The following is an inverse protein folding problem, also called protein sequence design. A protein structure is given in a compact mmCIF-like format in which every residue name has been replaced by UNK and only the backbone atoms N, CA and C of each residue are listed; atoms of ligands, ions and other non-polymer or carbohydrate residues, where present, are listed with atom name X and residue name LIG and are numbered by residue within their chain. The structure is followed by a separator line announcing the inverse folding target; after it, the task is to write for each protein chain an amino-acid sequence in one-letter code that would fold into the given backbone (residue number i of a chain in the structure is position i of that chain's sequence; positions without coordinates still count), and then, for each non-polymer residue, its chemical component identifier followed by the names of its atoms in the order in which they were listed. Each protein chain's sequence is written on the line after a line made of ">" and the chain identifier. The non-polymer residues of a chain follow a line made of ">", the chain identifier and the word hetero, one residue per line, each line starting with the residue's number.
data_IF_099876909214
#
_entry.id   IF_099876909214
#
_cell.length_a   1.000
_cell.length_b   1.000
_cell.length_c   1.000
_cell.angle_alpha   90.00
_cell.angle_beta   90.00
_cell.angle_gamma   90.00
#
_symmetry.space_group_name_H-M   'P 1'
#
loop_
_entity.id
_entity.type
_entity.pdbx_description
1 polymer ?
#
# COMPACT_ATOMS: atom_id res chain seq x y z
N UNK A 1 -44.30 -4.46 -41.23
CA UNK A 1 -43.20 -4.81 -40.74
C UNK A 1 -41.83 -3.94 -40.24
N UNK A 2 -41.86 -2.71 -40.90
CA UNK A 2 -41.38 -1.24 -40.37
C UNK A 2 -41.08 -1.57 -38.35
N UNK A 3 -42.34 -1.09 -38.12
CA UNK A 3 -42.18 -1.11 -36.45
C UNK A 3 -42.01 -3.06 -36.09
N UNK A 4 -41.67 -3.87 -36.53
CA UNK A 4 -41.06 -4.86 -36.17
C UNK A 4 -39.46 -4.59 -36.15
N UNK A 5 -39.46 -4.06 -37.07
CA UNK A 5 -37.91 -4.04 -37.06
C UNK A 5 -37.09 -2.93 -36.34
N UNK A 6 -38.16 -1.78 -35.18
CA UNK A 6 -37.85 -0.92 -34.12
C UNK A 6 -38.08 -1.37 -33.49
N UNK A 7 -38.82 -2.52 -32.82
CA UNK A 7 -39.02 -3.46 -31.72
C UNK A 7 -37.48 -4.25 -31.65
N UNK A 8 -37.11 -4.39 -32.54
CA UNK A 8 -36.23 -5.72 -32.54
C UNK A 8 -34.69 -4.64 -32.36
N UNK A 9 -34.57 -3.64 -32.98
CA UNK A 9 -33.20 -2.48 -33.26
C UNK A 9 -33.30 -1.92 -31.28
N UNK A 10 -34.65 -2.00 -30.91
CA UNK A 10 -34.70 -1.47 -29.53
C UNK A 10 -34.26 -2.19 -28.76
N UNK A 11 -34.44 -3.82 -28.68
CA UNK A 11 -34.07 -4.59 -27.55
C UNK A 11 -32.64 -5.05 -27.44
N UNK A 12 -32.27 -4.96 -28.84
CA UNK A 12 -30.78 -5.10 -28.77
C UNK A 12 -29.99 -4.14 -28.13
N UNK A 13 -30.35 -2.90 -27.76
CA UNK A 13 -29.76 -1.69 -26.96
C UNK A 13 -30.10 -1.95 -25.42
N UNK A 14 -30.68 -2.95 -25.11
CA UNK A 14 -31.06 -3.23 -23.66
C UNK A 14 -30.27 -4.42 -22.97
N UNK A 15 -29.19 -5.28 -24.36
CA UNK A 15 -29.30 -6.14 -23.90
C UNK A 15 -27.36 -6.57 -23.41
N UNK A 16 -26.51 -5.01 -23.74
CA UNK A 16 -25.55 -4.74 -23.97
C UNK A 16 -24.47 -4.12 -22.62
N UNK A 17 -25.43 -4.10 -21.38
CA UNK A 17 -25.16 -3.60 -20.47
C UNK A 17 -24.50 -4.91 -19.33
N UNK A 18 -23.39 -5.03 -19.65
CA UNK A 18 -22.80 -6.41 -18.67
C UNK A 18 -22.98 -5.51 -17.65
N UNK A 19 -23.14 -5.87 -16.03
CA UNK A 19 -22.55 -5.33 -14.88
C UNK A 19 -21.20 -5.13 -15.31
N UNK A 20 -21.20 -3.40 -14.58
CA UNK A 20 -19.43 -3.17 -14.86
C UNK A 20 -18.82 -3.62 -13.38
N UNK A 21 -17.93 -4.57 -13.56
CA UNK A 21 -17.08 -5.75 -12.55
C UNK A 21 -16.52 -4.01 -11.48
N UNK A 22 -16.73 -4.66 -10.03
CA UNK A 22 -16.61 -3.85 -9.28
C UNK A 22 -14.73 -3.60 -8.96
N UNK A 23 -14.09 -4.95 -9.43
CA UNK A 23 -12.78 -4.62 -9.43
C UNK A 23 -12.05 -4.65 -11.10
N UNK A 24 -10.70 -4.13 -11.14
CA UNK A 24 -9.52 -4.56 -12.49
C UNK A 24 -8.75 -4.71 -11.91
N UNK A 25 -7.84 -5.74 -13.17
CA UNK A 25 -6.49 -5.52 -12.50
C UNK A 25 -5.65 -4.50 -13.34
N UNK A 26 -5.12 -4.00 -13.15
CA UNK A 26 -3.66 -3.69 -13.22
C UNK A 26 -2.21 -3.43 -12.87
N UNK A 27 -2.17 -3.89 -14.81
CA UNK A 27 -1.03 -4.51 -14.76
C UNK A 27 0.38 -4.02 -15.06
N UNK A 28 1.58 -3.77 -14.15
CA UNK A 28 2.84 -3.09 -13.66
C UNK A 28 3.74 -3.37 -14.45
N UNK A 29 3.54 -4.24 -15.62
CA UNK A 29 4.83 -4.95 -16.09
C UNK A 29 5.32 -6.56 -15.54
N UNK A 30 6.57 -6.15 -14.10
CA UNK A 30 6.49 -7.03 -13.30
C UNK A 30 5.95 -7.38 -12.43
N UNK A 31 4.78 -6.99 -12.35
CA UNK A 31 2.90 -7.57 -11.30
C UNK A 31 1.86 -7.27 -11.89
N UNK A 32 0.96 -8.06 -11.56
CA UNK A 32 -0.39 -7.46 -11.72
C UNK A 32 -0.97 -7.35 -10.06
N UNK A 33 -1.78 -6.59 -10.26
CA UNK A 33 -2.85 -6.78 -8.89
C UNK A 33 -4.24 -6.20 -9.39
N UNK A 34 -5.14 -6.56 -8.17
CA UNK A 34 -6.67 -6.50 -8.22
C UNK A 34 -7.42 -5.86 -7.08
N UNK A 35 -7.97 -4.17 -7.80
CA UNK A 35 -8.04 -3.33 -7.27
C UNK A 35 -9.75 -2.84 -7.80
N UNK A 36 -10.42 -2.32 -6.38
CA UNK A 36 -11.38 -1.37 -7.20
C UNK A 36 -11.66 -0.87 -8.74
N UNK A 37 -12.82 -1.14 -9.15
CA UNK A 37 -12.43 -0.22 -10.18
C UNK A 37 -12.28 1.17 -10.55
N UNK A 38 -12.46 2.01 -9.74
CA UNK A 38 -12.58 3.57 -9.66
C UNK A 38 -11.18 4.09 -9.27
N UNK A 39 -10.07 3.19 -9.18
CA UNK A 39 -8.60 3.15 -8.57
C UNK A 39 -8.10 3.41 -10.10
N UNK A 40 -7.04 4.46 -10.29
CA UNK A 40 -6.26 4.70 -11.41
C UNK A 40 -4.52 4.17 -11.43
N UNK A 41 -4.21 3.89 -12.49
CA UNK A 41 -2.85 3.92 -12.29
C UNK A 41 -1.92 5.38 -12.19
N UNK A 42 -0.86 5.84 -11.40
CA UNK A 42 -0.27 6.60 -11.28
C UNK A 42 1.24 6.48 -11.49
N UNK A 43 1.63 6.37 -12.78
CA UNK A 43 3.18 6.71 -13.43
C UNK A 43 3.97 7.96 -12.89
N UNK A 44 5.09 7.09 -13.05
CA UNK A 44 6.44 7.78 -12.62
C UNK A 44 7.30 7.55 -13.00
N UNK A 45 8.55 8.23 -13.24
CA UNK A 45 9.94 8.17 -14.24
C UNK A 45 10.65 8.41 -12.81
N UNK A 46 11.15 7.32 -12.11
CA UNK A 46 12.21 6.61 -11.78
C UNK A 46 13.60 6.64 -12.29
N UNK A 47 14.64 7.08 -11.17
CA UNK A 47 15.94 7.21 -12.36
C UNK A 47 16.92 6.00 -11.83
N UNK A 48 16.61 5.34 -10.32
CA UNK A 48 17.77 4.06 -10.46
C UNK A 48 16.27 2.71 -10.12
N UNK A 49 15.05 2.94 -9.79
CA UNK A 49 13.97 1.89 -9.64
C UNK A 49 12.75 1.77 -10.13
N UNK A 50 12.47 1.11 -10.14
CA UNK A 50 11.19 1.18 -10.99
C UNK A 50 10.27 1.48 -10.22
N UNK A 51 9.55 2.50 -9.81
CA UNK A 51 8.23 3.19 -9.24
C UNK A 51 6.83 3.58 -10.20
N UNK A 52 6.19 3.32 -9.24
CA UNK A 52 5.00 3.33 -9.72
C UNK A 52 3.81 3.62 -8.70
N UNK A 53 2.60 3.42 -9.40
CA UNK A 53 1.51 4.08 -8.15
C UNK A 53 0.11 3.68 -8.78
N UNK A 54 -0.58 3.96 -7.53
CA UNK A 54 -2.30 3.98 -7.71
C UNK A 54 -3.01 5.16 -7.06
N UNK A 55 -3.76 5.92 -7.58
CA UNK A 55 -4.49 7.06 -7.05
C UNK A 55 -5.77 6.77 -6.87
N UNK A 56 -6.30 6.41 -5.38
CA UNK A 56 -7.50 6.25 -5.45
C UNK A 56 -8.81 7.59 -5.71
N UNK A 57 -10.23 7.33 -5.01
CA UNK A 57 -11.09 8.38 -5.43
C UNK A 57 -10.90 9.42 -4.16
N UNK A 58 -10.48 8.97 -3.11
CA UNK A 58 -10.01 9.73 -1.84
C UNK A 58 -8.92 10.81 -2.44
N UNK A 59 -8.05 10.70 -3.80
CA UNK A 59 -6.99 11.24 -3.86
C UNK A 59 -5.84 10.94 -2.86
N UNK A 60 -5.48 9.75 -2.43
CA UNK A 60 -4.78 9.30 -1.93
C UNK A 60 -3.68 8.68 -3.28
N UNK A 61 -2.67 8.24 -2.72
CA UNK A 61 -0.91 7.97 -3.64
C UNK A 61 -1.15 6.90 -2.95
N UNK A 62 -0.83 5.66 -3.46
CA UNK A 62 -0.67 4.48 -3.41
C UNK A 62 0.65 3.51 -4.00
N UNK A 63 1.83 3.94 -3.59
CA UNK A 63 3.23 3.99 -4.20
C UNK A 63 3.80 2.83 -4.39
N UNK A 64 4.64 2.15 -5.12
CA UNK A 64 5.33 1.17 -5.08
C UNK A 64 7.10 1.64 -5.45
N UNK A 65 7.97 1.12 -5.13
CA UNK A 65 9.45 0.81 -5.40
C UNK A 65 9.61 -0.65 -5.15
N UNK A 66 10.41 -0.91 -6.51
CA UNK A 66 11.09 -2.29 -6.83
C UNK A 66 12.43 -1.96 -7.32
N UNK A 67 13.37 -2.52 -6.31
CA UNK A 67 14.50 -1.58 -6.52
C UNK A 67 15.88 -2.27 -5.33
N UNK A 68 16.64 -1.72 -5.42
CA UNK A 68 17.94 -2.20 -4.31
C UNK A 68 17.86 -1.83 -3.21
N UNK A 69 17.27 -0.14 -3.23
CA UNK A 69 17.19 0.77 -2.01
C UNK A 69 15.59 0.71 -1.99
N UNK A 70 14.69 0.01 -2.15
CA UNK A 70 13.16 -0.12 -1.91
C UNK A 70 13.13 -0.43 -0.44
N UNK A 71 12.37 1.18 0.61
CA UNK A 71 12.70 0.89 1.93
C UNK A 71 11.58 -0.18 3.01
N UNK A 72 11.76 -0.21 3.65
CA UNK A 72 10.73 -0.81 4.82
C UNK A 72 10.56 0.35 5.61
N UNK A 73 9.36 0.99 4.99
CA UNK A 73 8.69 2.41 5.92
C UNK A 73 8.71 2.13 7.54
N UNK A 74 8.89 0.43 8.04
CA UNK A 74 9.07 0.76 9.25
C UNK A 74 10.17 0.82 9.82
N UNK A 75 11.39 0.35 9.31
CA UNK A 75 12.86 0.64 9.75
C UNK A 75 12.63 2.44 10.60
N UNK A 76 12.19 3.06 9.88
CA UNK A 76 12.97 4.21 10.33
C UNK A 76 11.54 5.10 11.11
N UNK A 77 10.83 4.09 11.34
CA UNK A 77 9.60 4.56 12.08
C UNK A 77 10.34 4.68 13.95
N UNK A 78 10.07 5.92 14.20
CA UNK A 78 10.13 6.19 15.56
C UNK A 78 8.88 5.78 16.02
N UNK A 79 8.95 5.18 17.34
CA UNK A 79 7.39 4.70 18.07
C UNK A 79 6.86 5.57 18.72
N UNK A 80 5.82 6.17 18.89
CA UNK A 80 4.78 6.75 19.45
C UNK A 80 5.89 7.48 20.82
N UNK A 81 6.56 8.31 20.84
CA UNK A 81 7.49 8.46 21.68
C UNK A 81 7.89 9.94 21.22
N UNK A 82 7.22 11.14 21.59
CA UNK A 82 8.07 12.59 21.39
C UNK A 82 8.59 13.13 22.66
N UNK A 83 9.75 14.15 21.67
CA UNK A 83 9.93 15.36 23.28
C UNK A 83 9.13 16.12 22.74
N UNK A 84 9.07 17.28 23.75
CA UNK A 84 7.84 18.45 23.62
C UNK A 84 8.03 18.88 22.61
N UNK A 85 9.12 19.11 21.55
CA UNK A 85 9.70 20.23 20.30
C UNK A 85 8.97 19.22 19.54
N UNK A 86 9.13 18.14 19.39
CA UNK A 86 8.21 16.92 17.78
C UNK A 86 7.17 16.65 18.44
N UNK A 87 6.27 17.01 19.31
CA UNK A 87 4.90 16.50 19.74
C UNK A 87 3.96 18.45 19.45
N UNK A 88 4.46 19.07 19.46
CA UNK A 88 4.24 20.11 19.52
C UNK A 88 4.42 20.56 17.48
N UNK A 89 5.35 20.34 16.80
CA UNK A 89 5.33 20.12 15.41
C UNK A 89 4.22 19.47 14.85
N UNK A 90 3.59 18.41 15.80
CA UNK A 90 2.54 17.44 15.06
C UNK A 90 1.53 18.59 15.00
N UNK A 91 0.59 18.27 13.79
CA UNK A 91 -0.37 18.98 13.12
C UNK A 91 -1.84 19.10 14.53
N UNK A 92 -3.15 19.93 14.23
CA UNK A 92 -4.13 19.45 15.27
C UNK A 92 -5.13 18.08 14.32
N UNK A 93 -4.76 17.74 13.38
CA UNK A 93 -5.73 16.42 13.33
C UNK A 93 -4.31 15.48 14.08
N UNK A 94 -3.10 15.37 14.16
CA UNK A 94 -2.38 14.38 14.35
C UNK A 94 -2.55 14.14 15.81
N UNK A 95 -2.32 15.35 16.52
CA UNK A 95 -2.81 15.26 18.06
C UNK A 95 -4.01 14.82 18.70
N UNK A 96 -4.82 15.03 17.79
CA UNK A 96 -6.56 14.31 17.94
C UNK A 96 -6.40 13.16 17.62
N UNK A 97 -5.89 12.59 16.41
CA UNK A 97 -5.65 10.81 16.83
C UNK A 97 -4.63 10.25 17.90
N UNK A 98 -3.55 11.08 18.10
CA UNK A 98 -2.85 10.68 19.32
C UNK A 98 -3.63 10.47 20.56
N UNK A 99 -4.57 11.47 20.87
CA UNK A 99 -5.48 11.08 21.68
C UNK A 99 -5.62 10.34 22.29
N UNK A 100 -6.24 9.20 21.22
CA UNK A 100 -7.05 7.74 21.33
C UNK A 100 -6.08 6.63 21.56
N UNK A 101 -4.47 6.70 21.02
CA UNK A 101 -3.91 5.90 21.48
C UNK A 101 -2.47 5.88 22.67
N UNK A 102 -2.08 5.21 23.15
CA UNK A 102 -0.62 5.00 24.07
C UNK A 102 0.08 5.69 22.63
N UNK A 103 0.80 6.83 23.78
CA UNK A 103 2.03 7.44 23.03
C UNK A 103 2.47 8.21 24.33
N UNK A 104 3.88 8.79 24.58
CA UNK A 104 4.86 8.98 25.38
C UNK A 104 5.08 10.55 24.96
N UNK A 105 4.93 11.46 25.77
CA UNK A 105 5.59 12.69 25.91
C UNK A 105 6.93 12.42 27.00
N UNK A 106 8.21 12.90 26.44
CA UNK A 106 9.00 12.93 27.30
C UNK A 106 9.93 14.76 27.12
N UNK A 107 10.74 14.95 27.99
CA UNK A 107 11.47 15.81 27.85
C UNK A 107 12.55 15.49 27.16
N UNK A 108 13.38 14.60 27.07
CA UNK A 108 14.85 13.97 25.86
C UNK A 108 14.42 12.65 25.72
N UNK A 109 14.50 12.25 24.24
CA UNK A 109 14.53 11.10 23.72
C UNK A 109 16.04 10.15 24.26
N UNK A 110 16.71 10.41 24.69
CA UNK A 110 18.26 10.00 25.27
C UNK A 110 17.90 8.90 26.16
N UNK A 111 16.47 9.18 27.28
CA UNK A 111 16.66 8.27 28.52
C UNK A 111 16.38 7.04 28.00
N UNK A 112 16.60 6.28 29.33
CA UNK A 112 15.61 4.89 29.19
C UNK A 112 14.63 4.64 28.53
N UNK A 113 14.35 4.44 27.35
CA UNK A 113 12.79 4.58 26.87
C UNK A 113 12.46 3.21 26.30
N UNK A 114 11.64 2.32 26.82
CA UNK A 114 11.03 1.57 26.26
C UNK A 114 10.16 1.68 24.65
N UNK A 115 11.03 2.23 23.45
CA UNK A 115 10.33 2.48 22.49
C UNK A 115 9.10 1.32 21.98
N UNK A 116 9.65 -0.05 21.93
CA UNK A 116 9.01 -1.16 21.87
C UNK A 116 7.02 -1.19 22.32
N UNK A 117 7.39 -0.66 23.70
CA UNK A 117 5.69 -0.27 24.02
C UNK A 117 4.79 0.47 23.20
N UNK A 118 5.45 1.24 22.39
CA UNK A 118 4.93 2.57 21.81
C UNK A 118 5.00 2.13 20.36
N UNK A 119 5.02 1.29 19.57
CA UNK A 119 4.87 1.50 18.09
C UNK A 119 4.21 2.10 17.30
N UNK A 120 4.19 2.76 16.53
CA UNK A 120 3.29 3.11 15.13
C UNK A 120 2.90 2.33 14.34
N UNK A 121 3.21 1.10 14.36
CA UNK A 121 3.30 -0.06 13.47
C UNK A 121 2.66 -1.33 13.99
N UNK A 122 1.68 -1.99 13.53
CA UNK A 122 1.46 -3.38 13.34
C UNK A 122 2.04 -4.17 12.41
N UNK A 123 2.76 -5.16 12.74
CA UNK A 123 3.28 -5.58 11.92
C UNK A 123 3.27 -7.47 11.91
N UNK A 124 2.77 -7.90 10.22
CA UNK A 124 1.98 -9.31 10.06
C UNK A 124 2.79 -9.96 8.78
N UNK A 125 3.35 -11.12 8.88
CA UNK A 125 4.14 -11.85 7.82
C UNK A 125 2.91 -12.70 7.02
N UNK A 126 2.74 -12.96 5.91
CA UNK A 126 1.78 -13.82 5.02
C UNK A 126 2.94 -14.16 3.67
N UNK A 127 2.46 -15.31 3.21
CA UNK A 127 2.82 -15.56 2.02
C UNK A 127 2.18 -14.70 0.76
N UNK A 128 2.98 -13.94 0.25
CA UNK A 128 2.20 -13.22 -0.90
C UNK A 128 3.02 -13.57 -2.13
N UNK A 129 1.83 -14.65 -3.26
CA UNK A 129 2.17 -14.87 -4.50
C UNK A 129 3.41 -16.52 -3.70
N UNK A 130 4.85 -16.25 -4.35
CA UNK A 130 5.63 -17.32 -3.96
C UNK A 130 6.88 -16.52 -3.35
N UNK A 131 6.04 -15.16 -2.12
CA UNK A 131 7.30 -14.42 -1.37
C UNK A 131 6.91 -14.49 0.02
N UNK A 132 7.26 -14.27 1.11
CA UNK A 132 7.23 -13.85 2.07
C UNK A 132 7.66 -12.04 2.63
N UNK A 133 5.73 -11.41 2.42
CA UNK A 133 5.19 -10.44 2.51
C UNK A 133 5.24 -9.57 4.06
N UNK A 134 6.10 -9.24 4.11
CA UNK A 134 5.80 -7.90 5.80
C UNK A 134 4.52 -6.80 5.38
N UNK A 135 3.64 -7.31 6.21
CA UNK A 135 2.24 -6.35 5.94
C UNK A 135 1.99 -5.17 7.48
N UNK A 136 2.37 -4.21 6.98
CA UNK A 136 2.14 -2.88 8.28
C UNK A 136 1.18 -2.38 8.05
N UNK A 137 0.51 -2.05 8.79
CA UNK A 137 -0.93 -1.33 9.32
C UNK A 137 -0.50 0.26 10.53
N UNK A 138 -0.70 1.28 10.15
CA UNK A 138 -0.57 1.83 11.47
C UNK A 138 -1.20 1.62 12.90
N UNK A 139 -0.68 1.30 14.03
CA UNK A 139 -1.64 1.36 15.46
C UNK A 139 -2.86 2.10 15.44
N UNK A 140 -2.66 3.50 14.60
CA UNK A 140 -3.69 4.60 14.61
C UNK A 140 -4.13 4.50 12.79
N UNK A 141 -5.25 4.53 12.58
CA UNK A 141 -5.95 4.85 11.19
C UNK A 141 -5.88 6.04 10.82
N UNK A 142 -5.19 6.33 9.74
CA UNK A 142 -4.98 8.00 9.14
C UNK A 142 -3.91 8.49 9.96
N UNK A 143 -3.08 7.64 10.83
CA UNK A 143 -1.80 7.97 11.26
C UNK A 143 -0.80 7.38 11.05
N UNK A 144 0.17 7.33 9.88
CA UNK A 144 1.20 6.12 9.47
C UNK A 144 0.74 5.75 8.33
N UNK A 145 2.12 4.87 7.81
CA UNK A 145 1.89 3.99 6.49
C UNK A 145 1.05 2.58 6.52
N UNK A 146 0.32 2.39 5.79
CA UNK A 146 0.02 0.64 5.02
C UNK A 146 0.35 0.40 3.89
N UNK A 147 1.42 -0.69 4.01
CA UNK A 147 1.54 -1.28 2.62
C UNK A 147 2.11 -2.97 3.20
N UNK A 148 3.27 -2.79 1.98
CA UNK A 148 3.70 -4.15 2.06
C UNK A 148 5.56 -4.01 1.80
N UNK A 149 6.12 -4.84 2.42
CA UNK A 149 7.66 -4.60 2.16
C UNK A 149 7.97 -6.33 1.68
N UNK A 150 8.64 -6.46 0.69
CA UNK A 150 9.47 -8.03 0.50
C UNK A 150 10.81 -7.80 0.59
N UNK A 151 11.49 -8.32 1.71
CA UNK A 151 13.02 -7.91 1.60
C UNK A 151 14.22 -8.64 0.32
N UNK A 152 13.39 -9.07 -0.26
CA UNK A 152 14.24 -9.76 -1.27
C UNK A 152 13.32 -10.66 -2.50
N UNK A 153 13.05 -9.84 -3.34
CA UNK A 153 12.53 -10.44 -5.00
C UNK A 153 13.13 -10.86 -5.78
N UNK A 154 14.38 -11.03 -5.78
CA UNK A 154 15.75 -11.69 -6.42
C UNK A 154 16.80 -10.54 -5.49
N UNK A 155 18.02 -12.26 -6.49
CA UNK A 155 19.56 -11.48 -5.73
C UNK A 155 19.78 -11.98 -4.01
N UNK A 156 20.50 -11.32 -3.58
CA UNK A 156 20.73 -11.30 -2.24
C UNK A 156 21.56 -10.22 -1.52
N UNK A 157 21.67 -9.87 -0.32
CA UNK A 157 22.41 -8.85 0.41
C UNK A 157 24.08 -9.22 0.16
N UNK A 158 24.64 -10.31 0.29
CA UNK A 158 25.99 -10.60 0.05
C UNK A 158 26.41 -9.85 -1.34
N UNK A 159 26.16 -10.17 -2.19
CA UNK A 159 26.53 -9.68 -3.66
C UNK A 159 26.15 -8.57 -4.14
N UNK A 160 25.64 -7.64 -3.21
CA UNK A 160 24.98 -6.77 -3.96
C UNK A 160 23.95 -6.65 -4.51
N UNK A 161 23.46 -7.79 -4.81
CA UNK A 161 22.14 -7.80 -6.16
C UNK A 161 20.82 -7.99 -5.66
N UNK A 162 20.56 -7.18 -4.07
CA UNK A 162 19.79 -7.56 -3.47
C UNK A 162 18.57 -6.92 -4.16
N UNK A 163 16.90 -7.21 -5.02
CA UNK A 163 15.86 -6.13 -5.14
C UNK A 163 14.91 -6.71 -4.54
N UNK A 164 13.95 -5.75 -3.49
CA UNK A 164 13.16 -5.76 -2.99
C UNK A 164 12.12 -5.02 -3.65
N UNK A 165 10.63 -4.96 -2.43
CA UNK A 165 9.76 -4.44 -2.95
C UNK A 165 9.47 -3.59 -1.48
N UNK A 166 8.49 -2.09 -2.30
CA UNK A 166 8.05 -1.63 -0.79
C UNK A 166 6.48 -1.02 -1.45
N UNK A 167 5.53 -1.33 -1.39
CA UNK A 167 4.46 -0.90 -1.72
C UNK A 167 3.18 -0.25 -0.72
N UNK A 168 2.80 1.03 -0.62
CA UNK A 168 2.82 1.66 0.77
C UNK A 168 1.70 3.02 0.10
N UNK A 169 1.21 3.44 1.47
CA UNK A 169 0.31 4.87 1.02
C UNK A 169 0.14 5.12 2.56
N UNK A 170 -0.06 6.57 2.75
CA UNK A 170 0.44 7.24 4.19
C UNK A 170 -1.28 7.56 4.50
N UNK A 171 -1.53 8.08 5.90
CA UNK A 171 -2.18 8.54 6.36
C UNK A 171 -3.88 8.28 6.00
N UNK A 172 -3.95 6.62 4.85
CA UNK A 172 -5.15 6.33 4.80
C UNK A 172 -6.03 6.38 5.58
N UNK A 173 -7.49 6.61 4.93
CA UNK A 173 -8.44 6.61 5.78
C UNK A 173 -9.01 4.80 5.93
N UNK A 174 -9.93 4.67 6.79
CA UNK A 174 -10.18 3.30 6.90
C UNK A 174 -10.63 2.69 6.13
N UNK A 175 -11.89 2.84 5.30
CA UNK A 175 -12.33 2.27 4.03
C UNK A 175 -11.35 2.40 3.14
N UNK A 176 -10.26 2.95 2.41
CA UNK A 176 -9.17 3.07 1.64
C UNK A 176 -8.06 2.10 2.10
N UNK A 177 -7.86 1.88 3.42
CA UNK A 177 -6.65 1.09 4.44
C UNK A 177 -7.56 -0.28 3.86
N UNK A 178 -8.69 -0.63 4.50
CA UNK A 178 -9.20 -2.36 4.43
C UNK A 178 -8.87 -2.93 2.93
N UNK A 179 -9.29 -1.58 1.91
CA UNK A 179 -9.46 -2.11 0.44
C UNK A 179 -8.13 -2.35 -0.06
N UNK A 180 -7.07 -1.52 0.19
CA UNK A 180 -5.59 -1.64 0.11
C UNK A 180 -5.08 -3.05 0.95
N UNK A 181 -5.18 -3.17 2.03
CA UNK A 181 -5.04 -4.20 2.46
C UNK A 181 -5.52 -5.62 1.66
N UNK A 182 -6.63 -5.44 1.23
CA UNK A 182 -7.37 -6.39 0.45
C UNK A 182 -6.36 -6.61 -1.12
N UNK A 183 -6.59 -5.76 -1.85
CA UNK A 183 -6.03 -5.67 -3.08
C UNK A 183 -4.29 -5.65 -3.01
N UNK A 184 -3.21 -5.75 -1.84
CA UNK A 184 -2.05 -6.33 -1.68
C UNK A 184 -2.06 -7.90 -1.94
N UNK A 185 -2.60 -8.29 -1.19
CA UNK A 185 -3.09 -10.11 -1.21
C UNK A 185 -3.24 -10.43 -2.40
N UNK A 186 -3.93 -9.85 -3.36
CA UNK A 186 -4.17 -10.15 -4.65
C UNK A 186 -2.83 -10.01 -5.84
N UNK A 187 -2.04 -9.45 -5.53
CA UNK A 187 -0.21 -9.46 -6.58
C UNK A 187 0.27 -10.64 -6.40
N UNK A 188 0.21 -10.47 -8.14
CA UNK A 188 1.13 -11.77 -8.28
C UNK A 188 2.70 -11.07 -9.40
N UNK A 189 3.44 -11.95 -9.22
CA UNK A 189 4.46 -11.50 -9.86
C UNK A 189 5.18 -11.93 -11.14
N UNK A 190 5.56 -11.37 -11.96
CA UNK A 190 6.23 -11.95 -12.80
C UNK A 190 7.34 -12.07 -13.74
N UNK A 191 8.07 -13.08 -13.52
CA UNK A 191 9.65 -13.43 -13.67
C UNK A 191 10.30 -13.58 -12.29
N UNK A 192 9.70 -13.27 -11.29
CA UNK A 192 10.13 -13.38 -10.13
C UNK A 192 10.37 -14.84 -9.40
N UNK A 193 8.71 -15.59 -9.18
CA UNK A 193 8.73 -16.78 -9.08
C UNK A 193 9.65 -17.23 -10.04
N UNK A 194 10.65 -18.44 -9.30
CA UNK A 194 11.10 -19.28 -9.46
C UNK A 194 9.92 -20.37 -10.28
N UNK A 195 9.64 -20.71 -11.01
CA UNK A 195 9.08 -22.06 -11.32
C UNK A 195 10.27 -23.11 -11.10
N UNK A 196 10.01 -24.11 -9.88
CA UNK A 196 10.76 -24.85 -9.95
C UNK A 196 10.73 -25.78 -11.03
N UNK A 197 12.39 -25.83 -12.08
CA UNK A 197 12.65 -26.43 -12.65
C UNK A 197 13.94 -27.52 -12.52
#
# INVERSE_FOLDING_TARGET
>A
MKNLLFAILLSILIASCKPKSEFKTIDFGDFEITVPQQWNELEFKGIDSYVGGIITPEKDSLIFDIGRYSPDITKNSLSLVFDKKSYADLSSKQKKLLKKTKHLIVDSLSGDIDFGKYSEYKTVFYSLDCFKAKVITPTNIEFGSTGIYIDSLSGNAKDFSKVGMSFYGRNLKEKTQNQFVKALKTIKFKGYCKQDK
#
